data_IF_754328283276
#
_entry.id   IF_754328283276
#
_cell.length_a   1.000
_cell.length_b   1.000
_cell.length_c   1.000
_cell.angle_alpha   90.00
_cell.angle_beta   90.00
_cell.angle_gamma   90.00
#
_symmetry.space_group_name_H-M   'P 1'
#
loop_
_entity.id
_entity.type
_entity.pdbx_description
1 polymer ?
#
# COMPACT_ATOMS: atom_id res chain seq x y z
N UNK A 1 -24.13 7.30 -14.94
CA UNK A 1 -22.98 7.09 -15.79
C UNK A 1 -21.60 6.92 -14.98
N UNK A 2 -21.22 5.77 -14.80
CA UNK A 2 -19.83 5.38 -14.39
C UNK A 2 -18.79 6.67 -14.89
N UNK A 3 -18.20 6.81 -13.78
CA UNK A 3 -16.68 7.86 -14.37
C UNK A 3 -15.79 6.64 -14.17
N UNK A 4 -15.41 6.43 -15.65
CA UNK A 4 -14.32 5.24 -15.87
C UNK A 4 -12.75 5.69 -14.65
N UNK A 5 -12.50 5.42 -13.73
CA UNK A 5 -11.18 5.64 -13.60
C UNK A 5 -9.93 5.34 -14.72
N UNK A 6 -9.72 5.82 -15.61
CA UNK A 6 -8.79 5.37 -16.46
C UNK A 6 -7.13 5.80 -16.22
N UNK A 7 -7.26 5.41 -14.66
CA UNK A 7 -5.62 5.79 -14.51
C UNK A 7 -5.29 4.36 -14.32
N UNK A 8 -4.49 3.58 -14.53
CA UNK A 8 -3.51 2.86 -13.92
C UNK A 8 -3.49 2.20 -12.45
N UNK A 9 -4.34 1.32 -12.15
CA UNK A 9 -4.18 0.73 -10.46
C UNK A 9 -2.45 0.89 -10.13
N UNK A 10 -2.25 1.06 -8.82
CA UNK A 10 -0.82 0.80 -7.89
C UNK A 10 -0.66 0.04 -7.54
N UNK A 11 0.13 -0.52 -6.86
CA UNK A 11 0.41 -2.07 -6.24
C UNK A 11 1.47 -1.07 -5.71
N UNK A 12 1.31 -1.61 -3.82
CA UNK A 12 2.24 -1.50 -3.15
C UNK A 12 2.27 -2.44 -1.84
N UNK A 13 3.18 -2.41 -0.61
CA UNK A 13 3.09 -3.30 0.28
C UNK A 13 2.80 -1.84 1.77
N UNK A 14 2.18 -2.69 2.82
CA UNK A 14 1.78 -2.32 4.21
C UNK A 14 2.99 -3.12 5.33
N UNK A 15 4.04 -3.08 5.38
CA UNK A 15 5.34 -3.31 5.94
C UNK A 15 5.39 -3.08 7.31
N UNK A 16 4.38 -4.38 8.08
CA UNK A 16 4.16 -4.04 9.45
C UNK A 16 5.46 -5.09 9.98
N UNK A 17 6.60 -4.74 10.19
CA UNK A 17 7.87 -5.45 10.48
C UNK A 17 7.23 -6.91 11.67
N UNK A 18 6.48 -7.57 10.98
CA UNK A 18 6.20 -8.78 12.05
C UNK A 18 7.18 -9.66 11.66
N UNK A 19 8.52 -9.80 12.75
CA UNK A 19 8.83 -11.14 12.96
C UNK A 19 9.32 -11.91 14.45
N UNK A 20 9.20 -13.28 14.14
CA UNK A 20 9.39 -13.69 15.01
C UNK A 20 10.18 -13.66 16.17
N UNK A 21 9.08 -13.17 17.66
CA UNK A 21 10.27 -12.79 18.56
C UNK A 21 11.36 -14.36 18.83
N UNK A 22 12.48 -13.63 19.27
CA UNK A 22 13.72 -14.66 18.87
C UNK A 22 14.78 -14.86 17.94
N UNK A 23 14.08 -14.34 16.66
CA UNK A 23 14.75 -13.78 15.68
C UNK A 23 15.91 -13.37 15.58
N UNK A 24 17.19 -12.87 14.77
CA UNK A 24 18.37 -11.76 14.93
C UNK A 24 17.64 -10.77 14.65
N UNK A 25 17.60 -9.89 14.87
CA UNK A 25 16.66 -8.41 14.68
C UNK A 25 17.98 -7.90 14.01
N UNK A 26 19.26 -7.62 13.51
CA UNK A 26 19.94 -7.66 12.21
C UNK A 26 19.52 -7.89 11.07
N UNK A 27 19.42 -9.31 10.99
CA UNK A 27 18.94 -10.32 9.78
C UNK A 27 18.05 -9.61 9.34
N UNK A 28 16.35 -9.37 10.51
CA UNK A 28 15.37 -9.33 10.08
C UNK A 28 15.29 -7.78 9.51
N UNK A 29 15.81 -6.70 9.87
CA UNK A 29 16.18 -5.13 9.37
C UNK A 29 16.95 -5.47 8.24
N UNK A 30 17.60 -6.13 7.60
CA UNK A 30 18.31 -6.28 7.07
C UNK A 30 17.39 -7.10 5.60
N UNK A 31 16.80 -7.88 5.84
CA UNK A 31 15.87 -8.45 5.24
C UNK A 31 14.74 -7.80 4.55
N UNK A 32 14.09 -7.23 5.63
CA UNK A 32 13.22 -5.83 5.23
C UNK A 32 14.16 -4.79 3.83
N UNK A 33 15.07 -4.53 4.24
CA UNK A 33 15.34 -3.84 3.26
C UNK A 33 15.81 -4.24 2.03
N UNK A 34 15.95 -5.57 1.88
CA UNK A 34 16.40 -6.01 0.38
C UNK A 34 14.83 -6.86 0.53
N UNK A 35 13.42 -6.42 0.97
CA UNK A 35 12.57 -6.91 0.25
C UNK A 35 11.60 -5.64 0.07
N UNK A 36 12.13 -4.43 0.12
CA UNK A 36 12.04 -3.13 -0.40
C UNK A 36 12.42 -2.95 -1.81
N UNK A 37 13.90 -3.55 -1.71
CA UNK A 37 14.82 -3.46 -3.02
C UNK A 37 14.05 -4.37 -4.25
N UNK A 38 13.89 -5.26 -3.60
CA UNK A 38 12.83 -6.14 -4.66
C UNK A 38 12.22 -5.94 -5.50
N UNK A 39 10.84 -5.22 -4.35
CA UNK A 39 9.92 -4.46 -4.82
C UNK A 39 10.13 -3.63 -5.69
N UNK A 40 11.01 -2.67 -5.44
CA UNK A 40 11.58 -1.80 -6.58
C UNK A 40 11.92 -2.20 -7.93
N UNK A 41 12.82 -2.76 -8.12
CA UNK A 41 12.85 -3.60 -8.82
C UNK A 41 11.35 -4.48 -9.96
N UNK A 42 11.03 -4.95 -8.86
CA UNK A 42 9.62 -5.39 -9.50
C UNK A 42 8.62 -4.39 -9.90
N UNK A 43 8.80 -3.46 -10.06
CA UNK A 43 7.96 -1.98 -10.02
C UNK A 43 6.74 -2.25 -9.64
N UNK A 44 6.78 -2.15 -8.25
CA UNK A 44 5.80 -1.73 -6.92
C UNK A 44 5.76 -0.59 -7.20
N UNK A 45 5.12 0.33 -6.80
CA UNK A 45 4.63 1.99 -6.46
C UNK A 45 4.68 2.12 -5.51
N UNK A 46 4.48 1.61 -4.31
CA UNK A 46 4.61 2.40 -2.83
C UNK A 46 5.00 1.24 -2.03
N UNK A 47 5.71 1.53 -1.04
CA UNK A 47 6.37 0.42 0.22
C UNK A 47 5.48 1.55 1.62
N UNK A 48 4.95 1.22 2.21
CA UNK A 48 4.36 1.85 3.43
C UNK A 48 5.21 1.04 4.76
N UNK A 49 5.57 1.94 5.65
CA UNK A 49 6.53 1.38 6.62
C UNK A 49 6.23 1.42 8.24
N UNK A 50 5.64 0.40 9.14
CA UNK A 50 5.18 0.97 10.06
C UNK A 50 6.25 1.24 11.37
N UNK A 51 4.91 1.90 12.33
CA UNK A 51 5.58 2.31 13.63
C UNK A 51 5.25 1.40 14.99
N UNK A 52 5.96 0.97 15.34
CA UNK A 52 5.91 0.48 16.52
C UNK A 52 7.42 0.17 18.20
N UNK A 53 6.66 0.30 18.84
CA UNK A 53 7.36 0.69 20.21
C UNK A 53 7.21 -0.39 21.33
N UNK A 54 6.47 -1.57 21.49
CA UNK A 54 6.13 -2.56 21.90
C UNK A 54 6.09 -3.95 21.26
N UNK A 55 5.83 -4.74 22.12
CA UNK A 55 4.98 -6.33 21.50
C UNK A 55 5.94 -7.24 21.12
N UNK A 56 7.09 -6.78 21.03
CA UNK A 56 8.83 -7.60 20.56
C UNK A 56 8.29 -8.17 18.84
N UNK A 57 7.44 -8.13 18.21
CA UNK A 57 7.12 -8.40 17.12
C UNK A 57 7.72 -7.51 16.02
N UNK A 58 6.69 -6.31 15.80
CA UNK A 58 7.48 -5.23 15.08
C UNK A 58 8.53 -4.19 15.70
N UNK A 59 9.39 -4.48 15.04
CA UNK A 59 11.04 -3.80 15.65
C UNK A 59 11.20 -2.74 14.98
N UNK A 60 10.42 -2.02 13.82
CA UNK A 60 10.84 -0.40 13.16
C UNK A 60 10.03 0.28 14.18
N UNK A 61 10.72 1.01 15.07
CA UNK A 61 10.11 2.10 15.93
C UNK A 61 10.45 3.47 15.13
N UNK A 62 11.32 3.87 14.43
CA UNK A 62 11.33 5.12 13.68
C UNK A 62 11.34 4.56 11.87
N UNK A 63 9.96 4.75 11.36
CA UNK A 63 9.98 4.34 9.84
C UNK A 63 10.70 5.50 9.34
N UNK A 64 11.01 6.78 9.63
CA UNK A 64 11.85 7.30 8.99
C UNK A 64 14.02 7.47 8.91
N UNK A 65 14.12 6.33 9.62
CA UNK A 65 14.97 6.20 9.63
C UNK A 65 15.23 4.62 8.89
N UNK A 66 14.48 4.37 8.73
CA UNK A 66 14.22 3.12 8.02
C UNK A 66 13.88 2.99 6.24
N UNK A 67 13.43 4.18 6.11
CA UNK A 67 13.18 4.94 4.59
C UNK A 67 14.17 5.23 4.36
N UNK A 68 15.13 5.86 5.02
CA UNK A 68 16.47 6.95 5.23
C UNK A 68 17.60 5.93 4.27
N UNK A 69 17.45 4.22 5.15
CA UNK A 69 18.50 3.70 4.27
C UNK A 69 17.61 3.36 3.24
N UNK A 70 16.42 2.61 3.25
CA UNK A 70 15.74 1.75 2.02
C UNK A 70 15.84 2.87 0.67
N UNK A 71 16.21 4.49 0.74
CA UNK A 71 16.17 5.28 0.02
C UNK A 71 17.83 5.40 -1.24
N UNK A 72 18.42 4.88 -0.17
CA UNK A 72 19.97 4.52 -1.17
C UNK A 72 19.83 3.41 -1.56
N UNK A 73 18.89 2.56 -1.24
CA UNK A 73 19.05 0.98 -1.92
C UNK A 73 17.50 1.37 -3.31
N UNK A 74 17.00 2.19 -3.11
CA UNK A 74 15.80 1.89 -4.04
C UNK A 74 15.59 3.15 -5.03
N UNK A 75 15.06 3.14 -6.21
CA UNK A 75 15.20 4.26 -7.25
C UNK A 75 14.18 4.78 -7.58
N UNK A 76 12.75 4.08 -7.78
CA UNK A 76 11.43 4.30 -8.33
C UNK A 76 10.02 4.34 -7.52
N UNK A 77 10.47 2.96 -6.31
CA UNK A 77 9.51 3.23 -5.63
C UNK A 77 9.26 4.34 -4.67
N UNK A 78 8.40 4.55 -4.12
CA UNK A 78 7.86 5.74 -3.39
C UNK A 78 7.90 5.18 -1.89
N UNK A 79 8.44 5.60 -1.12
CA UNK A 79 8.73 5.00 0.17
C UNK A 79 8.19 6.05 1.41
N UNK A 80 7.19 5.52 2.25
CA UNK A 80 5.54 5.73 3.05
C UNK A 80 6.05 5.86 4.41
N UNK A 81 5.34 6.88 5.42
CA UNK A 81 5.48 6.27 7.01
C UNK A 81 4.36 5.79 6.80
N UNK A 82 4.16 3.98 7.49
CA UNK A 82 2.67 3.53 7.39
C UNK A 82 2.59 2.74 8.97
N UNK A 83 2.40 3.92 9.88
CA UNK A 83 2.59 5.73 10.13
C UNK A 83 3.22 5.90 10.76
N UNK A 84 3.33 7.18 11.05
CA UNK A 84 3.89 8.23 12.18
C UNK A 84 2.99 8.03 12.84
N UNK A 85 3.01 7.90 13.99
CA UNK A 85 1.96 7.71 15.12
C UNK A 85 2.18 9.47 15.73
N UNK A 86 1.83 10.72 15.20
CA UNK A 86 1.73 11.56 15.52
C UNK A 86 1.59 12.60 17.34
N UNK A 87 1.09 11.56 18.02
CA UNK A 87 1.10 12.29 19.07
C UNK A 87 2.09 11.68 20.25
N UNK A 88 2.92 10.87 19.51
CA UNK A 88 4.33 10.13 20.25
C UNK A 88 5.42 11.31 20.10
N UNK A 89 5.04 12.21 18.77
CA UNK A 89 6.21 12.66 18.68
C UNK A 89 5.85 14.70 18.68
N UNK A 90 7.23 15.06 19.12
CA UNK A 90 6.40 16.76 19.00
C UNK A 90 6.46 16.83 17.40
N UNK A 91 5.07 17.95 16.98
CA UNK A 91 5.11 18.12 15.52
C UNK A 91 6.21 18.87 15.00
N UNK A 92 6.76 20.04 15.62
CA UNK A 92 8.33 20.33 14.93
C UNK A 92 9.38 19.56 14.63
N UNK A 93 9.60 18.20 15.42
CA UNK A 93 10.93 17.63 14.96
C UNK A 93 10.04 16.70 14.32
N UNK A 94 8.76 15.99 14.07
CA UNK A 94 8.08 15.41 12.91
C UNK A 94 8.22 15.92 11.52
N UNK A 95 7.67 17.82 11.21
CA UNK A 95 7.90 18.21 10.08
C UNK A 95 9.31 18.80 9.82
N UNK A 96 10.11 18.61 10.27
CA UNK A 96 11.75 18.85 10.19
C UNK A 96 12.23 17.22 9.62
N UNK A 97 12.03 16.22 10.38
CA UNK A 97 12.48 14.92 9.67
C UNK A 97 12.03 14.49 8.30
N UNK A 98 10.96 14.97 8.26
CA UNK A 98 9.75 14.88 6.70
C UNK A 98 10.57 15.71 5.82
N UNK A 99 10.84 16.89 6.12
CA UNK A 99 11.35 17.76 5.36
C UNK A 99 13.05 17.42 4.60
N UNK A 100 13.62 16.75 5.67
CA UNK A 100 14.91 15.73 5.23
C UNK A 100 14.92 15.14 4.40
N UNK A 101 13.70 13.80 5.24
CA UNK A 101 13.52 12.89 4.48
C UNK A 101 13.04 13.17 2.77
N UNK A 102 12.15 13.86 2.15
CA UNK A 102 11.72 14.26 1.35
C UNK A 102 12.85 14.77 0.11
N UNK A 103 14.05 15.82 0.87
CA UNK A 103 15.13 15.72 0.21
C UNK A 103 15.98 14.49 -0.35
N UNK A 104 16.00 13.27 1.07
CA UNK A 104 17.12 12.53 0.97
C UNK A 104 16.32 11.30 -0.48
N UNK A 105 15.00 11.30 -0.14
CA UNK A 105 14.45 10.34 -1.06
C UNK A 105 13.89 10.95 -2.86
N UNK A 106 14.18 12.54 -2.51
CA UNK A 106 13.86 13.58 -3.73
C UNK A 106 12.43 13.33 -4.72
N UNK A 107 11.09 13.45 -3.25
CA UNK A 107 10.19 13.65 -4.14
C UNK A 107 9.66 12.48 -4.29
N UNK A 108 10.52 11.09 -3.33
CA UNK A 108 9.61 9.76 -3.23
C UNK A 108 8.87 9.31 -2.26
N UNK A 109 8.63 10.67 -1.10
CA UNK A 109 7.65 10.32 0.14
C UNK A 109 6.91 10.59 -0.02
N UNK A 110 6.74 9.45 1.11
CA UNK A 110 4.75 9.53 1.15
C UNK A 110 4.54 9.75 3.02
N UNK A 111 3.47 10.34 3.50
CA UNK A 111 4.02 10.37 5.00
C UNK A 111 2.44 9.99 5.36
N UNK A 112 2.30 8.84 5.54
CA UNK A 112 1.25 8.09 6.28
C UNK A 112 1.26 8.60 8.06
N UNK A 113 -0.05 8.97 8.20
CA UNK A 113 -0.01 9.42 10.02
C UNK A 113 -1.45 8.68 10.26
N UNK A 114 -0.99 8.96 11.90
CA UNK A 114 -2.11 8.27 12.38
C UNK A 114 -2.00 8.55 14.25
N UNK A 115 -2.97 8.05 14.96
CA UNK A 115 -2.66 8.17 16.25
C UNK A 115 -2.22 7.58 16.98
N UNK A 116 -1.51 6.03 16.78
CA UNK A 116 -1.06 5.37 17.09
C UNK A 116 -1.95 3.98 17.34
N UNK A 117 -1.61 2.59 17.14
CA UNK A 117 -2.85 1.45 16.97
C UNK A 117 -2.27 1.01 18.73
N UNK A 118 -1.74 0.85 19.13
CA UNK A 118 -1.41 -0.10 20.47
C UNK A 118 -1.33 0.67 21.86
N UNK A 119 -2.35 0.88 22.53
CA UNK A 119 -2.29 0.67 24.16
C UNK A 119 -0.83 0.56 24.69
N UNK A 120 -0.38 -0.46 24.77
CA UNK A 120 0.83 -0.30 25.08
C UNK A 120 2.08 0.72 24.84
N UNK A 121 2.52 1.10 23.48
CA UNK A 121 3.18 1.76 23.23
C UNK A 121 2.72 3.05 23.74
N UNK A 122 1.60 3.91 23.96
CA UNK A 122 1.07 4.58 24.63
C UNK A 122 1.24 4.40 26.33
N UNK A 123 1.36 3.72 26.82
CA UNK A 123 1.64 3.40 27.67
C UNK A 123 3.15 3.42 28.89
N UNK A 124 4.07 2.68 27.62
CA UNK A 124 5.60 3.09 27.45
C UNK A 124 5.84 4.57 27.57
N UNK A 125 5.36 5.41 26.77
CA UNK A 125 5.38 6.75 26.34
C UNK A 125 4.67 7.71 27.57
N UNK A 126 4.03 7.02 28.71
CA UNK A 126 2.98 7.82 29.76
C UNK A 126 2.19 8.54 29.26
N UNK A 127 1.50 8.20 27.95
CA UNK A 127 0.12 8.93 27.28
C UNK A 127 -0.91 7.85 27.88
N UNK A 128 -2.23 8.99 27.57
CA UNK A 128 -3.41 8.24 28.07
C UNK A 128 -4.14 7.87 26.60
N UNK A 129 -4.26 6.65 25.89
CA UNK A 129 -4.53 6.22 25.14
C UNK A 129 -5.86 6.90 24.37
N UNK A 130 -6.96 7.33 25.09
CA UNK A 130 -8.02 8.12 24.69
C UNK A 130 -7.93 9.36 24.35
N UNK A 131 -6.73 10.46 24.40
CA UNK A 131 -6.01 11.37 24.20
C UNK A 131 -5.70 11.82 22.71
N UNK A 132 -5.16 9.95 21.96
CA UNK A 132 -4.23 10.13 21.00
C UNK A 132 -4.89 10.78 19.77
N UNK A 133 -6.00 10.72 19.78
CA UNK A 133 -7.07 11.33 18.66
C UNK A 133 -6.46 12.95 18.33
N UNK A 134 -7.13 13.16 19.48
CA UNK A 134 -7.30 14.75 19.76
C UNK A 134 -5.59 15.26 19.66
N UNK A 135 -4.75 14.83 20.27
CA UNK A 135 -3.15 15.02 19.71
C UNK A 135 -2.56 15.24 18.71
N UNK A 136 -3.33 14.06 17.75
CA UNK A 136 -3.24 13.76 16.28
C UNK A 136 -3.59 14.46 15.24
N UNK A 137 -4.68 15.38 16.12
CA UNK A 137 -5.17 16.67 15.22
C UNK A 137 -4.93 17.75 15.46
N UNK A 138 -3.94 18.10 16.59
CA UNK A 138 -3.70 19.03 16.92
C UNK A 138 -2.05 19.04 16.30
N UNK A 139 -1.56 18.03 16.21
CA UNK A 139 -0.06 18.00 15.40
C UNK A 139 -0.08 18.07 14.15
N UNK A 140 -1.19 17.64 13.31
CA UNK A 140 -1.48 17.67 12.22
C UNK A 140 -1.13 18.84 11.38
N UNK A 141 -2.48 19.42 12.20
CA UNK A 141 -2.79 21.31 12.23
C UNK A 141 -1.57 21.76 12.53
N UNK A 142 -0.61 21.71 13.13
CA UNK A 142 0.73 22.06 13.76
C UNK A 142 1.78 21.61 12.40
N UNK A 143 2.34 20.58 11.78
CA UNK A 143 2.90 20.15 10.81
C UNK A 143 2.24 20.67 9.73
N UNK A 144 1.29 21.06 8.80
CA UNK A 144 0.91 21.48 7.60
C UNK A 144 0.95 23.00 7.83
N UNK A 145 0.70 23.81 8.90
CA UNK A 145 1.33 25.10 8.87
C UNK A 145 2.94 25.52 9.03
N UNK A 146 3.41 24.16 9.65
CA UNK A 146 4.58 24.68 9.01
C UNK A 146 5.33 24.76 7.90
N UNK A 147 4.47 23.62 6.98
CA UNK A 147 5.50 23.43 5.40
C UNK A 147 4.79 24.79 4.53
N UNK A 148 4.04 25.73 5.14
CA UNK A 148 3.62 26.59 4.28
C UNK A 148 4.92 27.76 4.11
N UNK A 149 5.14 28.53 3.27
CA UNK A 149 6.39 29.51 2.90
C UNK A 149 6.48 30.45 3.91
N UNK A 150 5.59 30.90 4.44
CA UNK A 150 5.72 32.40 5.68
C UNK A 150 5.53 31.18 7.45
N UNK A 151 5.45 29.97 6.99
CA UNK A 151 5.11 29.42 8.61
C UNK A 151 6.31 29.34 9.56
N UNK A 152 6.07 30.64 10.21
CA UNK A 152 6.71 31.15 11.57
C UNK A 152 5.26 30.91 12.13
N UNK A 153 5.18 29.66 13.44
CA UNK A 153 3.67 29.87 13.92
C UNK A 153 4.29 30.02 15.88
N UNK A 154 3.03 30.46 16.36
CA UNK A 154 2.74 30.35 17.79
C UNK A 154 1.97 29.80 17.88
N UNK A 155 1.74 28.18 18.99
CA UNK A 155 1.01 27.50 18.87
C UNK A 155 1.18 27.35 20.32
N UNK A 156 0.02 27.01 21.22
CA UNK A 156 0.12 26.22 22.57
C UNK A 156 -1.24 25.25 22.49
N UNK A 157 -0.67 24.09 22.58
CA UNK A 157 -1.86 23.30 23.80
C UNK A 157 -1.40 22.46 24.83
N UNK A 158 -2.33 21.47 25.48
CA UNK A 158 -1.88 20.89 26.72
C UNK A 158 -0.36 20.42 26.76
N UNK A 159 -0.32 19.67 25.39
CA UNK A 159 1.24 18.73 25.76
C UNK A 159 2.27 18.83 24.78
N UNK A 160 2.22 20.12 23.96
CA UNK A 160 3.20 20.98 23.13
C UNK A 160 3.21 22.30 23.20
N UNK A 161 4.32 23.32 22.98
CA UNK A 161 4.29 24.76 22.45
C UNK A 161 5.49 24.84 21.20
N UNK A 162 4.73 25.75 20.36
CA UNK A 162 5.47 25.83 19.35
C UNK A 162 5.46 27.79 19.77
N UNK A 163 6.92 28.39 19.59
CA UNK A 163 7.28 29.99 19.41
C UNK A 163 7.85 29.98 18.55
N UNK A 164 7.42 31.09 17.91
CA UNK A 164 7.91 31.60 16.27
C UNK A 164 8.65 30.36 15.69
N UNK A 165 8.12 29.09 15.84
CA UNK A 165 8.95 28.29 15.03
C UNK A 165 8.26 28.00 13.20
N UNK A 166 9.32 28.06 13.33
CA UNK A 166 9.74 27.50 11.15
C UNK A 166 11.05 26.57 11.28
N UNK A 167 10.39 25.77 10.07
CA UNK A 167 11.48 25.38 9.16
C UNK A 167 12.16 25.43 9.07
N UNK A 168 13.78 25.17 8.88
CA UNK A 168 15.18 25.60 8.01
C UNK A 168 15.00 25.73 6.64
N UNK A 169 14.07 24.59 6.15
CA UNK A 169 13.92 24.16 4.68
C UNK A 169 12.60 24.09 4.58
N UNK A 170 12.46 24.51 3.41
CA UNK A 170 11.16 23.85 2.72
C UNK A 170 11.26 22.65 2.27
N UNK A 171 10.18 21.78 2.16
CA UNK A 171 10.33 20.22 1.93
C UNK A 171 10.77 20.37 0.14
N UNK A 172 10.97 19.60 -0.47
CA UNK A 172 11.19 18.97 -1.75
C UNK A 172 10.41 19.04 -2.72
N UNK A 173 8.83 18.40 -2.28
CA UNK A 173 7.61 18.51 -2.76
C UNK A 173 7.18 19.54 -2.51
N UNK A 174 6.53 20.64 -3.39
CA UNK A 174 5.76 21.97 -2.53
C UNK A 174 3.89 21.24 -3.12
N UNK A 175 3.00 21.84 -1.89
CA UNK A 175 3.32 22.30 -0.36
C UNK A 175 4.12 21.81 0.30
N UNK A 176 4.18 20.14 0.35
CA UNK A 176 4.72 19.44 1.15
C UNK A 176 4.70 18.09 0.25
N UNK A 177 5.41 16.98 0.86
CA UNK A 177 5.21 15.59 -0.05
C UNK A 177 3.71 14.64 0.59
N UNK A 178 2.84 14.25 0.01
CA UNK A 178 1.60 13.52 -0.12
C UNK A 178 1.35 13.22 1.70
N UNK A 179 0.33 13.52 1.78
CA UNK A 179 0.50 13.17 3.20
C UNK A 179 -0.90 12.31 3.29
N UNK A 180 -1.08 11.37 3.54
CA UNK A 180 -2.60 10.03 3.83
C UNK A 180 -2.81 9.70 5.77
N UNK A 181 -4.05 9.61 5.50
CA UNK A 181 -4.51 9.97 6.84
C UNK A 181 -4.88 8.12 7.12
N UNK A 182 -4.67 7.48 8.27
CA UNK A 182 -5.09 6.20 8.69
C UNK A 182 -6.91 6.51 8.71
N UNK A 183 -7.84 5.45 8.21
CA UNK A 183 -9.04 5.38 8.46
C UNK A 183 -9.14 3.87 8.62
N UNK A 184 -9.56 3.03 9.80
CA UNK A 184 -9.91 2.04 10.22
C UNK A 184 -11.22 0.97 10.36
N UNK A 185 -11.88 1.58 11.31
CA UNK A 185 -13.17 1.11 11.56
C UNK A 185 -13.85 2.35 11.92
N UNK A 186 -13.69 3.52 12.88
CA UNK A 186 -13.93 4.67 13.16
C UNK A 186 -14.45 6.10 12.54
N UNK A 187 -15.35 6.73 12.26
CA UNK A 187 -15.55 7.92 11.82
C UNK A 187 -14.39 8.86 11.42
N UNK A 188 -13.13 9.04 12.73
CA UNK A 188 -12.66 9.85 12.55
C UNK A 188 -11.43 10.10 11.65
N UNK A 189 -11.15 8.77 10.89
CA UNK A 189 -9.68 8.60 10.53
C UNK A 189 -10.22 9.47 8.77
N UNK A 190 -11.97 9.21 8.28
CA UNK A 190 -12.41 9.47 7.30
C UNK A 190 -12.68 10.77 7.36
N UNK A 191 -13.46 11.55 8.41
CA UNK A 191 -13.97 12.94 8.78
C UNK A 191 -12.27 13.54 8.72
N UNK A 192 -11.21 13.41 9.67
CA UNK A 192 -10.11 14.29 9.49
C UNK A 192 -9.46 14.35 8.19
N UNK A 193 -9.40 13.18 7.53
CA UNK A 193 -9.09 13.30 5.93
C UNK A 193 -9.52 14.51 5.13
N UNK A 194 -11.10 14.28 5.18
CA UNK A 194 -11.91 15.09 4.53
C UNK A 194 -11.53 16.56 4.79
N UNK A 195 -11.48 17.02 6.27
CA UNK A 195 -11.30 18.21 6.85
C UNK A 195 -10.15 18.93 6.28
N UNK A 196 -8.91 17.92 6.12
CA UNK A 196 -7.76 18.86 5.77
C UNK A 196 -7.58 18.34 4.50
N UNK A 197 -8.08 18.06 4.12
CA UNK A 197 -8.24 17.68 2.30
C UNK A 197 -6.88 16.67 2.10
N UNK A 198 -6.86 15.48 2.61
CA UNK A 198 -5.60 14.38 2.67
C UNK A 198 -5.93 13.22 1.92
N UNK A 199 -5.85 12.48 1.77
CA UNK A 199 -5.46 11.13 1.00
C UNK A 199 -6.39 10.24 2.42
N UNK A 200 -6.87 8.82 2.35
CA UNK A 200 -7.38 7.86 2.95
C UNK A 200 -6.38 7.14 2.87
N UNK A 201 -5.79 6.30 3.59
CA UNK A 201 -5.44 5.02 4.48
C UNK A 201 -6.25 4.07 4.78
N UNK A 202 -7.07 3.03 4.19
CA UNK A 202 -7.67 1.78 5.02
C UNK A 202 -6.99 1.00 5.35
N UNK A 203 -6.83 0.64 6.13
CA UNK A 203 -5.64 -0.39 7.18
C UNK A 203 -6.43 -1.38 7.42
N UNK A 204 -7.44 -1.69 7.29
CA UNK A 204 -8.63 -2.27 7.95
C UNK A 204 -9.87 -2.63 6.82
N UNK A 205 -9.54 -2.78 5.62
CA UNK A 205 -10.56 -2.41 4.86
C UNK A 205 -10.45 -4.34 4.28
N UNK A 206 -9.63 -4.80 4.20
CA UNK A 206 -10.25 -6.44 3.78
C UNK A 206 -10.88 -6.85 5.29
N UNK A 207 -10.97 -6.43 6.61
CA UNK A 207 -11.59 -7.04 8.13
C UNK A 207 -12.83 -6.95 8.22
N UNK A 208 -13.62 -7.97 8.21
CA UNK A 208 -15.15 -7.71 8.49
C UNK A 208 -15.82 -6.70 8.96
N UNK A 209 -14.78 -5.56 9.86
CA UNK A 209 -15.62 -4.73 10.38
C UNK A 209 -15.37 -3.58 9.31
N UNK A 210 -14.11 -3.37 8.65
CA UNK A 210 -13.78 -2.48 7.56
C UNK A 210 -14.28 -2.64 6.63
N UNK A 211 -14.83 -3.79 5.92
CA UNK A 211 -15.35 -3.60 4.48
C UNK A 211 -16.54 -3.30 4.68
N UNK A 212 -17.15 -3.26 5.73
CA UNK A 212 -18.69 -2.99 6.26
C UNK A 212 -18.64 -0.91 5.97
N UNK A 213 -17.62 -0.63 6.40
CA UNK A 213 -17.32 0.77 6.62
C UNK A 213 -17.04 1.74 5.38
N UNK A 214 -16.31 0.83 4.33
CA UNK A 214 -15.76 1.48 3.54
C UNK A 214 -16.58 2.11 2.98
N UNK A 215 -17.74 2.11 2.20
CA UNK A 215 -18.55 3.12 1.32
C UNK A 215 -19.14 4.40 2.46
N UNK A 216 -19.38 4.60 3.70
CA UNK A 216 -19.75 5.30 4.54
C UNK A 216 -18.33 6.26 4.94
N UNK A 217 -17.33 5.47 4.49
CA UNK A 217 -16.10 6.20 4.55
C UNK A 217 -15.60 6.86 3.68
N UNK A 218 -16.14 6.73 2.61
CA UNK A 218 -15.96 7.57 1.69
C UNK A 218 -16.95 8.85 1.40
N UNK A 219 -18.21 8.34 1.44
CA UNK A 219 -19.09 9.66 1.62
C UNK A 219 -18.82 10.44 3.12
N UNK A 220 -18.49 10.58 4.05
CA UNK A 220 -17.99 11.10 5.08
C UNK A 220 -16.71 11.94 4.82
N UNK A 221 -16.00 11.68 4.34
CA UNK A 221 -14.67 11.96 3.15
C UNK A 221 -15.15 12.83 2.29
N UNK A 222 -15.73 12.79 1.17
CA UNK A 222 -16.38 13.62 0.22
C UNK A 222 -17.31 14.42 0.94
N UNK A 223 -17.96 14.12 1.83
CA UNK A 223 -18.48 15.34 2.65
C UNK A 223 -17.61 16.64 3.19
N UNK A 224 -16.50 15.99 4.22
CA UNK A 224 -15.67 17.17 4.60
C UNK A 224 -15.23 17.49 3.51
N UNK A 225 -14.71 17.09 2.81
CA UNK A 225 -13.84 17.85 1.59
C UNK A 225 -14.48 18.98 0.82
N UNK A 226 -16.09 18.88 0.65
CA UNK A 226 -17.02 20.05 -0.09
C UNK A 226 -17.34 20.84 1.31
N UNK A 227 -16.97 20.73 2.62
CA UNK A 227 -17.87 21.71 3.49
C UNK A 227 -16.22 22.31 3.49
N UNK A 228 -15.28 22.06 3.55
CA UNK A 228 -14.22 22.48 3.78
C UNK A 228 -13.55 23.22 2.48
N UNK A 229 -13.96 23.32 1.51
CA UNK A 229 -13.91 23.96 -0.21
C UNK A 229 -12.50 23.09 -0.94
N UNK A 230 -12.36 22.02 -0.49
CA UNK A 230 -11.58 20.97 -1.45
C UNK A 230 -11.59 20.35 -2.63
N UNK A 231 -12.84 20.74 -3.00
CA UNK A 231 -13.16 20.13 -4.60
C UNK A 231 -13.70 18.67 -4.27
N UNK A 232 -13.94 17.81 -5.56
CA UNK A 232 -14.30 16.31 -5.90
C UNK A 232 -13.09 15.79 -4.88
N UNK A 233 -13.37 14.61 -4.53
CA UNK A 233 -12.62 13.20 -4.17
C UNK A 233 -12.13 12.70 -5.45
N UNK A 234 -10.83 11.78 -5.20
CA UNK A 234 -10.27 11.22 -6.17
C UNK A 234 -10.52 10.20 -5.72
N UNK A 235 -10.69 8.84 -6.43
CA UNK A 235 -10.62 7.67 -5.59
C UNK A 235 -9.37 7.13 -6.17
N UNK A 236 -8.58 7.48 -7.29
CA UNK A 236 -7.16 7.34 -7.28
C UNK A 236 -5.95 7.67 -5.88
N UNK A 237 -6.54 8.00 -5.78
CA UNK A 237 -5.36 8.75 -4.43
C UNK A 237 -6.02 7.68 -2.99
N UNK A 238 -7.04 6.97 -2.95
CA UNK A 238 -7.66 5.56 -1.67
C UNK A 238 -7.17 4.65 -1.76
N UNK A 239 -6.25 4.78 -0.54
CA UNK A 239 -5.50 3.07 -0.09
C UNK A 239 -6.01 2.41 0.18
N UNK A 240 -6.17 0.95 -0.32
CA UNK A 240 -6.92 -0.18 0.49
C UNK A 240 -5.44 -1.10 1.15
N UNK A 241 -5.85 -1.86 2.47
CA UNK A 241 -4.62 -2.72 2.69
C UNK A 241 -5.77 -3.91 2.91
N UNK A 242 -4.50 -5.26 1.73
CA UNK A 242 -5.48 -6.52 2.46
C UNK A 242 -4.33 -7.39 2.29
N UNK A 243 -4.68 -8.32 3.20
CA UNK A 243 -3.03 -9.78 2.97
C UNK A 243 -3.56 -10.51 2.00
N UNK A 244 -2.34 -10.72 1.17
CA UNK A 244 -1.98 -11.33 -0.31
C UNK A 244 -0.98 -12.40 -0.24
N UNK A 245 -0.98 -13.92 -0.66
CA UNK A 245 0.23 -14.77 -0.58
C UNK A 245 -0.26 -15.28 -1.98
N UNK A 246 0.43 -15.28 -3.06
CA UNK A 246 -0.12 -16.07 -4.33
C UNK A 246 0.80 -17.11 -4.60
N UNK A 247 0.78 -17.81 -5.19
CA UNK A 247 1.47 -19.34 -5.91
C UNK A 247 0.76 -19.68 -6.99
N UNK A 248 1.54 -20.23 -7.65
CA UNK A 248 0.98 -21.32 -9.25
C UNK A 248 -0.43 -21.69 -9.15
N UNK A 249 -0.91 -22.46 -8.05
CA UNK A 249 -1.80 -22.84 -7.21
C UNK A 249 -2.50 -22.59 -5.97
N UNK A 250 -3.20 -22.52 -6.06
CA UNK A 250 -4.20 -22.57 -4.72
C UNK A 250 -3.65 -23.72 -3.42
N UNK A 251 -3.37 -24.72 -3.93
CA UNK A 251 -2.63 -25.74 -3.00
C UNK A 251 -1.52 -25.64 -2.54
N UNK A 252 -0.56 -24.43 -3.68
CA UNK A 252 1.12 -24.39 -3.31
C UNK A 252 0.87 -23.20 -2.67
N UNK A 253 -0.20 -22.14 -2.51
CA UNK A 253 0.02 -21.09 -1.82
C UNK A 253 -0.44 -21.71 -0.24
N UNK A 254 -1.35 -22.45 -0.46
CA UNK A 254 -1.82 -22.88 1.41
C UNK A 254 -0.18 -23.41 2.03
N UNK A 255 0.10 -24.06 1.47
CA UNK A 255 1.34 -25.09 1.25
C UNK A 255 2.31 -23.81 1.88
N UNK A 256 2.31 -23.06 1.29
CA UNK A 256 3.85 -22.47 1.53
C UNK A 256 3.35 -21.03 3.23
N UNK A 257 1.89 -21.18 3.08
CA UNK A 257 1.68 -19.94 4.11
C UNK A 257 1.51 -20.78 5.69
N UNK A 258 1.40 -22.11 5.40
CA UNK A 258 1.42 -23.43 6.18
C UNK A 258 2.87 -22.75 7.33
N UNK A 259 3.77 -22.65 6.70
CA UNK A 259 5.40 -22.46 7.61
C UNK A 259 4.86 -21.15 8.59
N UNK A 260 4.51 -20.24 8.66
CA UNK A 260 4.10 -19.28 9.76
C UNK A 260 2.76 -18.68 9.96
N UNK A 261 1.47 -18.82 9.18
CA UNK A 261 0.51 -18.79 9.82
C UNK A 261 0.13 -18.54 11.32
N UNK A 262 -0.02 -19.88 11.77
CA UNK A 262 0.06 -19.83 12.91
C UNK A 262 0.83 -18.81 13.80
N UNK A 263 1.90 -18.55 13.89
CA UNK A 263 2.51 -17.10 13.86
C UNK A 263 2.05 -16.29 13.92
N UNK A 264 1.76 -15.78 12.61
CA UNK A 264 1.15 -14.84 12.21
C UNK A 264 -0.74 -14.60 12.72
N UNK A 265 -0.82 -15.35 13.07
CA UNK A 265 -2.20 -15.79 13.34
C UNK A 265 -1.86 -15.48 15.61
N UNK A 266 -1.17 -16.02 16.00
CA UNK A 266 -1.22 -15.53 17.49
C UNK A 266 -1.09 -13.73 17.33
N UNK A 267 -0.10 -13.62 17.02
CA UNK A 267 0.36 -11.91 16.81
C UNK A 267 -0.73 -11.17 16.54
N UNK A 268 -1.53 -11.53 15.56
CA UNK A 268 -2.92 -10.94 15.51
C UNK A 268 -4.25 -10.89 16.56
N UNK A 269 -3.96 -12.17 17.14
CA UNK A 269 -4.58 -12.69 18.21
C UNK A 269 -4.56 -11.84 19.64
N UNK A 270 -3.43 -11.09 19.71
CA UNK A 270 -2.96 -9.75 20.92
C UNK A 270 -4.28 -8.95 20.97
N UNK A 271 -4.91 -8.68 20.18
CA UNK A 271 -6.18 -8.00 20.36
C UNK A 271 -7.44 -8.75 20.14
N UNK A 272 -7.71 -9.44 21.65
CA UNK A 272 -9.13 -10.66 21.99
C UNK A 272 -10.06 -9.65 21.51
N UNK A 273 -10.38 -8.48 21.15
CA UNK A 273 -11.40 -8.29 20.57
C UNK A 273 -11.45 -8.14 18.96
N UNK A 274 -10.41 -8.24 18.28
CA UNK A 274 -10.13 -8.71 17.21
C UNK A 274 -10.45 -9.77 16.52
N UNK A 275 -9.80 -10.63 17.36
CA UNK A 275 -9.82 -12.02 17.02
C UNK A 275 -11.34 -12.53 17.39
N UNK A 276 -11.86 -12.23 18.14
CA UNK A 276 -13.03 -12.84 18.64
C UNK A 276 -14.48 -12.33 17.27
N UNK A 277 -13.59 -10.93 16.85
CA UNK A 277 -14.64 -10.57 15.53
C UNK A 277 -14.42 -11.15 14.01
N UNK A 278 -13.30 -11.64 14.39
CA UNK A 278 -12.95 -12.55 13.23
C UNK A 278 -13.29 -14.05 13.02
N UNK A 279 -13.31 -14.60 14.15
CA UNK A 279 -13.72 -15.70 14.63
C UNK A 279 -15.94 -15.74 14.28
N UNK A 280 -16.26 -14.95 15.28
CA UNK A 280 -17.62 -14.19 14.59
C UNK A 280 -17.93 -14.56 13.51
N UNK A 281 -16.90 -13.48 12.45
CA UNK A 281 -17.47 -13.32 10.98
C UNK A 281 -17.20 -15.05 10.61
N UNK A 282 -16.43 -15.33 10.32
CA UNK A 282 -16.28 -16.60 10.06
C UNK A 282 -16.97 -17.74 10.56
N UNK A 283 -18.32 -17.69 11.05
CA UNK A 283 -19.07 -18.37 11.71
C UNK A 283 -18.08 -20.42 12.52
N UNK A 284 -17.02 -20.21 12.27
CA UNK A 284 -16.14 -21.50 12.53
C UNK A 284 -15.59 -21.28 14.22
N UNK A 285 -15.62 -22.50 14.92
CA UNK A 285 -15.07 -22.46 16.40
C UNK A 285 -13.80 -22.62 16.64
N UNK A 286 -13.28 -21.52 18.14
CA UNK A 286 -12.24 -21.03 18.20
C UNK A 286 -10.76 -21.70 18.37
N UNK A 287 -11.29 -23.69 18.17
CA UNK A 287 -10.14 -24.35 17.55
C UNK A 287 -9.57 -24.65 16.16
N UNK A 288 -10.37 -23.54 15.36
CA UNK A 288 -10.31 -24.20 13.65
C UNK A 288 -9.11 -23.91 13.47
N UNK A 289 -8.54 -24.20 12.16
CA UNK A 289 -7.60 -23.71 12.04
C UNK A 289 -7.11 -22.66 11.17
N UNK A 290 -6.61 -21.85 11.81
CA UNK A 290 -6.19 -20.55 11.21
C UNK A 290 -6.18 -19.65 9.90
N UNK A 291 -5.96 -20.67 9.14
CA UNK A 291 -5.85 -20.79 7.53
C UNK A 291 -7.65 -21.08 6.87
N UNK A 292 -8.36 -21.44 7.63
CA UNK A 292 -9.72 -21.93 7.42
C UNK A 292 -10.49 -20.50 7.50
N UNK A 293 -10.09 -20.18 9.26
CA UNK A 293 -10.65 -18.67 9.47
C UNK A 293 -10.34 -18.00 8.77
N UNK A 294 -8.99 -17.71 8.09
CA UNK A 294 -8.81 -16.61 7.36
C UNK A 294 -10.02 -16.40 6.28
N UNK A 295 -10.07 -17.56 5.41
CA UNK A 295 -10.91 -17.51 4.53
C UNK A 295 -12.29 -17.13 5.11
N UNK A 296 -12.82 -17.63 5.84
CA UNK A 296 -13.91 -17.51 6.01
C UNK A 296 -14.33 -16.11 6.34
N UNK A 297 -13.22 -15.19 6.81
CA UNK A 297 -13.32 -13.64 7.19
C UNK A 297 -12.84 -12.86 6.11
N UNK A 298 -12.39 -13.40 5.07
CA UNK A 298 -12.27 -12.64 4.05
C UNK A 298 -11.29 -11.51 4.32
N UNK A 299 -10.26 -11.73 5.19
CA UNK A 299 -9.32 -10.82 5.57
C UNK A 299 -7.88 -10.54 4.18
N UNK A 300 -8.36 -11.86 3.47
CA UNK A 300 -7.74 -11.40 2.76
C UNK A 300 -7.65 -12.73 1.78
N UNK A 301 -6.62 -13.08 0.91
CA UNK A 301 -6.30 -14.43 -0.70
C UNK A 301 -4.97 -14.85 -0.45
N UNK A 302 -5.08 -15.94 -0.14
CA UNK A 302 -4.08 -16.88 -0.54
C UNK A 302 -4.34 -18.03 -1.36
N UNK A 303 -3.93 -17.97 -2.79
CA UNK A 303 -4.36 -18.40 -3.92
C UNK A 303 -4.03 -18.72 -4.82
N UNK A 304 -4.00 -19.05 -6.28
CA UNK A 304 -3.32 -19.02 -7.73
C UNK A 304 -3.65 -17.09 -7.81
N UNK A 305 -2.77 -16.43 -9.21
CA UNK A 305 -3.44 -15.61 -9.77
C UNK A 305 -4.80 -15.26 -10.16
N UNK A 306 -5.61 -16.08 -10.32
CA UNK A 306 -6.86 -16.04 -10.47
C UNK A 306 -7.67 -15.07 -9.61
N UNK A 307 -7.58 -16.58 -8.47
CA UNK A 307 -8.08 -15.76 -6.69
C UNK A 307 -7.83 -14.78 -6.78
N UNK A 308 -6.77 -13.96 -6.55
CA UNK A 308 -5.83 -12.75 -6.40
C UNK A 308 -6.87 -11.87 -7.16
N UNK A 309 -7.08 -11.76 -8.40
CA UNK A 309 -7.22 -10.96 -9.65
C UNK A 309 -8.87 -10.82 -9.11
N UNK A 310 -9.97 -11.93 -8.71
CA UNK A 310 -11.51 -12.05 -8.13
C UNK A 310 -11.20 -11.29 -6.70
N UNK A 311 -10.18 -11.16 -5.80
CA UNK A 311 -10.45 -10.89 -4.29
C UNK A 311 -10.22 -9.15 -4.24
N UNK A 312 -9.36 -8.58 -5.82
CA UNK A 312 -9.16 -7.43 -5.90
C UNK A 312 -10.35 -6.84 -6.71
N UNK A 313 -11.18 -7.24 -7.83
CA UNK A 313 -12.11 -6.99 -7.93
C UNK A 313 -13.47 -6.96 -7.13
N UNK A 314 -13.48 -8.28 -6.51
CA UNK A 314 -14.74 -7.87 -4.84
C UNK A 314 -14.10 -6.65 -4.32
N UNK A 315 -12.56 -6.18 -3.62
CA UNK A 315 -12.56 -5.38 -3.17
C UNK A 315 -12.60 -3.53 -3.56
N UNK A 316 -12.53 -3.74 -5.11
CA UNK A 316 -12.85 -2.80 -6.17
C UNK A 316 -14.60 -2.43 -5.58
N UNK A 317 -15.48 -3.65 -5.98
CA UNK A 317 -16.58 -3.48 -5.48
C UNK A 317 -17.23 -3.06 -4.66
N UNK A 318 -17.21 -3.61 -3.49
CA UNK A 318 -17.21 -3.22 -2.23
C UNK A 318 -17.16 -1.49 -1.87
N UNK A 319 -16.06 -1.04 -2.34
CA UNK A 319 -15.18 0.24 -1.67
C UNK A 319 -16.08 1.10 -2.98
N UNK A 320 -16.54 0.67 -4.08
CA UNK A 320 -16.74 1.49 -5.02
C UNK A 320 -15.97 2.07 -5.82
N UNK A 321 -14.91 1.71 -6.01
CA UNK A 321 -13.28 1.93 -6.51
C UNK A 321 -12.31 2.40 -5.58
N UNK A 322 -10.94 2.05 -5.74
CA UNK A 322 -9.92 2.90 -5.61
C UNK A 322 -8.89 2.56 -6.46
N UNK A 323 -7.28 3.64 -5.98
CA UNK A 323 -6.62 3.90 -7.06
C UNK A 323 -5.38 3.01 -6.52
N UNK A 324 -5.09 2.66 -5.40
CA UNK A 324 -3.76 1.81 -4.69
C UNK A 324 -4.23 0.63 -3.94
N UNK A 325 -3.62 -0.79 -4.07
CA UNK A 325 -4.12 -1.97 -3.29
C UNK A 325 -2.86 -2.05 -2.67
N UNK A 326 -2.49 -2.29 -1.79
CA UNK A 326 -1.47 -2.25 -0.66
C UNK A 326 -1.54 -3.59 -0.19
N UNK A 327 -0.68 -4.69 -0.17
CA UNK A 327 -0.39 -5.82 -0.10
C UNK A 327 0.09 -5.79 1.76
N UNK A 328 -0.41 -6.40 2.97
CA UNK A 328 0.33 -6.20 4.44
C UNK A 328 1.24 -7.41 4.14
N UNK A 329 2.41 -7.19 4.56
CA UNK A 329 3.55 -7.83 4.84
C UNK A 329 3.56 -8.64 6.11
N UNK A 330 2.95 -10.49 5.90
CA UNK A 330 3.13 -11.41 6.83
C UNK A 330 3.70 -12.13 7.17
N UNK A 331 4.96 -12.58 8.42
CA UNK A 331 5.92 -13.39 8.12
C UNK A 331 5.23 -14.66 8.26
N UNK A 332 4.29 -15.11 7.20
CA UNK A 332 3.54 -16.26 7.39
C UNK A 332 4.03 -17.47 6.35
N UNK A 333 5.35 -16.95 5.00
CA UNK A 333 5.43 -17.60 4.11
C UNK A 333 7.41 -17.91 4.55
N UNK A 334 7.63 -18.71 3.78
CA UNK A 334 9.41 -18.47 3.90
C UNK A 334 10.24 -17.54 3.16
N UNK A 335 10.88 -16.55 3.27
CA UNK A 335 11.61 -15.47 2.73
C UNK A 335 11.36 -15.87 1.26
N UNK A 336 11.83 -16.96 1.08
CA UNK A 336 12.42 -17.55 -0.60
C UNK A 336 10.06 -17.33 -1.26
N UNK A 337 9.83 -17.71 -0.79
CA UNK A 337 7.95 -18.02 -1.47
C UNK A 337 7.63 -16.65 -1.67
N UNK A 338 8.09 -15.87 -0.10
CA UNK A 338 7.37 -14.31 0.00
C UNK A 338 7.96 -13.57 -1.24
N UNK A 339 9.19 -13.91 -1.53
CA UNK A 339 9.92 -13.17 -3.04
C UNK A 339 9.08 -13.66 -3.78
N UNK A 340 9.28 -15.10 -4.15
CA UNK A 340 8.39 -16.10 -5.65
C UNK A 340 7.11 -15.41 -5.29
N UNK A 341 6.35 -15.07 -4.37
CA UNK A 341 4.72 -14.69 -4.29
C UNK A 341 4.65 -13.17 -4.97
N UNK A 342 5.51 -12.25 -4.57
CA UNK A 342 5.46 -10.49 -4.83
C UNK A 342 6.25 -10.25 -6.36
N UNK A 343 6.97 -11.46 -6.97
CA UNK A 343 7.48 -11.52 -8.34
C UNK A 343 6.55 -11.97 -8.86
N UNK A 344 5.66 -13.33 -8.52
CA UNK A 344 3.73 -13.95 -9.62
C UNK A 344 3.52 -12.73 -9.29
N UNK A 345 2.58 -11.82 -8.46
CA UNK A 345 1.61 -10.95 -8.28
C UNK A 345 2.12 -9.84 -9.50
N UNK A 346 3.35 -9.63 -9.45
CA UNK A 346 3.98 -8.25 -10.27
C UNK A 346 3.82 -8.84 -12.00
N UNK A 347 4.10 -10.14 -11.98
CA UNK A 347 4.15 -10.56 -13.42
C UNK A 347 2.99 -10.87 -13.79
N UNK A 348 1.75 -11.51 -13.17
CA UNK A 348 0.64 -12.23 -13.44
C UNK A 348 -0.64 -11.14 -13.15
N UNK A 349 -1.02 -10.69 -11.94
CA UNK A 349 -2.07 -10.05 -11.15
C UNK A 349 -2.04 -8.63 -11.44
N UNK A 350 -0.61 -8.04 -11.36
CA UNK A 350 -0.94 -6.58 -11.62
C UNK A 350 -1.18 -5.86 -12.88
N UNK A 351 -0.51 -6.66 -13.87
CA UNK A 351 -0.79 -6.42 -15.41
C UNK A 351 -2.44 -6.41 -15.76
N UNK A 352 -3.30 -7.03 -14.78
CA UNK A 352 -4.44 -7.32 -15.35
C UNK A 352 -5.21 -5.77 -15.12
N UNK A 353 -5.18 -5.34 -14.20
CA UNK A 353 -5.48 -3.87 -13.25
C UNK A 353 -4.75 -2.71 -14.10
N UNK A 354 -3.64 -2.77 -14.91
CA UNK A 354 -2.78 -1.85 -15.10
C UNK A 354 -2.86 -1.57 -16.80
N UNK A 355 -3.93 -2.35 -17.66
CA UNK A 355 -3.71 -2.33 -19.02
C UNK A 355 -2.63 -2.30 -19.74
N UNK A 356 -1.29 -3.31 -18.84
CA UNK A 356 -0.05 -2.97 -19.57
C UNK A 356 0.42 -4.08 -20.73
N UNK A 357 -0.87 -5.43 -20.78
CA UNK A 357 -1.18 -5.97 -21.79
C UNK A 357 -2.12 -5.88 -22.37
N UNK A 358 -2.99 -5.05 -22.11
CA UNK A 358 -3.75 -4.90 -23.30
C UNK A 358 -3.98 -5.40 -24.61
N UNK A 359 -3.25 -4.47 -25.02
CA UNK A 359 -2.85 -3.94 -26.20
C UNK A 359 -1.85 -4.96 -27.27
N UNK A 360 -0.69 -5.79 -26.30
CA UNK A 360 -0.29 -6.74 -26.58
C UNK A 360 -1.59 -7.72 -27.34
N UNK A 361 -2.44 -8.14 -26.34
CA UNK A 361 -3.15 -9.06 -26.51
C UNK A 361 -3.91 -8.99 -27.41
N UNK A 362 -4.72 -7.61 -27.67
CA UNK A 362 -5.21 -7.13 -28.87
C UNK A 362 -4.98 -7.75 -30.53
N UNK A 363 -3.57 -7.16 -30.63
CA UNK A 363 -2.26 -7.11 -31.42
C UNK A 363 -2.40 -9.18 -31.63
N UNK A 364 -2.37 -9.23 -30.79
CA UNK A 364 -1.96 -10.71 -30.95
C UNK A 364 -3.49 -11.63 -31.31
N UNK A 365 -4.19 -11.17 -30.89
CA UNK A 365 -5.78 -11.75 -31.55
C UNK A 365 -6.08 -11.17 -33.27
N UNK A 366 -5.68 -10.47 -33.38
CA UNK A 366 -5.75 -10.01 -34.82
C UNK A 366 -4.91 -9.92 -35.55
N UNK A 367 -3.58 -10.72 -35.32
CA UNK A 367 -2.18 -11.53 -36.27
C UNK A 367 -3.02 -13.08 -36.40
N UNK A 368 -3.20 -13.47 -34.93
CA UNK A 368 -3.81 -15.00 -35.23
C UNK A 368 -5.18 -15.04 -35.90
N UNK A 369 -5.82 -14.15 -36.11
CA UNK A 369 -7.19 -14.07 -36.92
C UNK A 369 -6.68 -14.01 -38.92
N UNK A 370 -5.60 -13.31 -38.57
CA UNK A 370 -5.03 -12.86 -40.25
C UNK A 370 -4.20 -13.90 -40.75
N UNK A 371 -3.88 -15.22 -39.98
CA UNK A 371 -2.80 -15.90 -40.45
C UNK A 371 -2.62 -16.43 -42.19
N UNK A 372 -3.81 -16.82 -42.44
CA UNK A 372 -3.75 -16.65 -43.65
C UNK A 372 -3.51 -15.69 -44.57
N UNK A 373 -4.11 -14.14 -44.75
CA UNK A 373 -4.01 -13.25 -45.23
C UNK A 373 -2.68 -13.16 -45.58
N UNK A 374 -1.96 -12.97 -44.44
CA UNK A 374 -0.38 -12.96 -44.19
C UNK A 374 0.47 -13.71 -45.46
N UNK A 375 0.26 -14.97 -45.21
CA UNK A 375 0.81 -16.02 -46.02
C UNK A 375 0.79 -15.93 -47.59
N UNK A 376 -0.71 -15.30 -47.83
CA UNK A 376 -1.08 -14.90 -49.23
C UNK A 376 -0.05 -13.61 -50.03
N UNK A 377 0.30 -12.69 -48.77
CA UNK A 377 0.91 -11.40 -48.98
C UNK A 377 2.11 -12.05 -49.75
N UNK A 378 2.63 -12.82 -48.50
CA UNK A 378 4.11 -12.97 -48.36
C UNK A 378 4.37 -13.55 -49.84
N UNK A 379 3.67 -15.14 -49.64
CA UNK A 379 3.39 -15.49 -51.06
C UNK A 379 3.83 -14.85 -52.76
N UNK A 380 2.79 -13.92 -52.33
CA UNK A 380 2.87 -12.49 -53.69
C UNK A 380 3.97 -12.04 -53.72
N UNK A 381 4.15 -11.65 -52.53
CA UNK A 381 5.79 -10.63 -52.66
C UNK A 381 6.63 -11.52 -53.16
N UNK A 382 6.59 -12.46 -52.62
CA UNK A 382 8.01 -13.66 -53.24
C UNK A 382 7.95 -13.69 -54.98
N UNK A 383 6.92 -14.09 -55.14
CA UNK A 383 6.48 -14.10 -56.92
C UNK A 383 7.08 -13.00 -57.80
N UNK A 384 6.55 -11.63 -56.74
CA UNK A 384 6.86 -10.66 -57.97
C UNK A 384 8.84 -10.38 -57.31
N UNK A 385 9.08 -10.36 -56.54
CA UNK A 385 10.71 -10.51 -56.61
C UNK A 385 11.73 -11.60 -57.48
N UNK A 386 10.98 -12.71 -57.44
CA UNK A 386 11.47 -13.27 -58.48
C UNK A 386 11.34 -13.07 -60.09
N UNK A 387 9.87 -12.63 -60.18
CA UNK A 387 9.80 -12.32 -61.68
C UNK A 387 10.68 -11.08 -62.22
N UNK A 388 10.87 -10.03 -60.83
CA UNK A 388 11.85 -9.16 -61.29
C UNK A 388 13.37 -9.93 -61.52
N UNK A 389 13.97 -10.40 -60.45
CA UNK A 389 15.32 -11.36 -61.01
C UNK A 389 15.58 -11.86 -62.35
N UNK A 390 14.12 -12.34 -62.84
CA UNK A 390 14.04 -13.37 -64.00
C UNK A 390 14.62 -12.16 -65.22
N UNK A 391 13.11 -11.03 -64.88
CA UNK A 391 13.75 -9.87 -66.00
C UNK A 391 15.07 -9.35 -66.14
N UNK A 392 15.75 -9.09 -65.01
CA UNK A 392 16.73 -8.74 -65.10
C UNK A 392 18.08 -9.46 -65.60
N UNK A 393 17.58 -11.03 -65.89
CA UNK A 393 18.87 -11.91 -66.27
C UNK A 393 18.65 -11.74 -67.65
N UNK A 394 17.35 -11.56 -68.52
CA UNK A 394 17.03 -11.44 -69.34
C UNK A 394 17.56 -10.79 -70.04
N UNK A 395 17.90 -9.38 -69.47
CA UNK A 395 18.26 -8.24 -70.41
C UNK A 395 19.68 -7.92 -70.02
N UNK A 396 20.19 -8.82 -69.31
CA UNK A 396 21.92 -9.34 -69.19
C UNK A 396 22.43 -10.43 -70.19
N UNK A 397 21.66 -11.27 -70.86
CA UNK A 397 21.86 -12.45 -71.95
C UNK A 397 21.66 -11.65 -73.43
#
# INVERSE_FOLDING_TARGET
MTSSVSSRMRFGVFLGPEHKPGNNPTWDLERDLQFVEHLDRLGFDEAFIGEHHSSGWEIISSPELFIAAAAQRTRDIKLATGVISLPYHHPLMVAERITMLDHLTRGRLIVGVGPGALPSDAAMMGLEYTQLRERMEESLEAILALFTEDGVIDRKTDWFELRRAQLQMLPYTRPHPPIAVTAVVSPAGANLAGRFGLPMLALAAASPAGSKVLAKHWEMYSEQLARHGFGEPDRADWRLVSCVHVAPTREEAERQVAYGIDHAARYALRDASFLKAVYETSGLPEDAPWLDVFRASQLGVVGSPEDVIEHIEYMQEISGGYGTHLIRVLDWASPRDTLDSYELFAREVAPHFQDSATRRVENWRAFSGSEGEFQKALTAANQRAQQRYDASRSLES
#
